data_IF_098331239087
#
_entry.id   IF_098331239087
#
_cell.length_a   1.000
_cell.length_b   1.000
_cell.length_c   1.000
_cell.angle_alpha   90.00
_cell.angle_beta   90.00
_cell.angle_gamma   90.00
#
_symmetry.space_group_name_H-M   'P 1'
#
loop_
_entity.id
_entity.type
_entity.pdbx_description
1 polymer ?
#
# COMPACT_ATOMS: atom_id res chain seq x y z
N UNK A 1 23.99 -22.40 27.69
CA UNK A 1 22.94 -23.09 27.50
C UNK A 1 22.49 -22.20 26.20
N UNK A 2 22.82 -23.31 25.22
CA UNK A 2 22.80 -22.67 23.76
C UNK A 2 21.26 -22.12 23.22
N UNK A 3 20.74 -20.76 22.87
CA UNK A 3 19.40 -20.68 22.90
C UNK A 3 19.51 -21.31 21.85
N UNK A 4 18.20 -22.18 21.15
CA UNK A 4 18.22 -22.88 20.17
C UNK A 4 17.76 -21.28 18.55
N UNK A 5 18.13 -21.35 18.12
CA UNK A 5 18.20 -21.03 17.14
C UNK A 5 16.97 -21.35 16.30
N UNK A 6 15.95 -20.28 16.21
CA UNK A 6 14.88 -20.53 15.54
C UNK A 6 14.66 -20.24 13.82
N UNK A 7 14.35 -20.87 13.02
CA UNK A 7 14.67 -20.81 11.34
C UNK A 7 13.21 -20.65 11.33
N UNK A 8 12.74 -19.51 10.88
CA UNK A 8 11.34 -19.21 10.60
C UNK A 8 11.13 -19.20 8.84
N UNK A 9 10.74 -20.48 7.92
CA UNK A 9 10.08 -20.03 6.86
C UNK A 9 9.13 -19.93 7.11
N UNK A 10 8.11 -18.48 6.41
CA UNK A 10 7.26 -17.72 6.47
C UNK A 10 6.99 -17.38 8.15
N UNK A 11 5.93 -16.47 7.49
CA UNK A 11 5.50 -15.65 8.40
C UNK A 11 6.42 -14.29 8.71
N UNK A 12 5.72 -13.34 9.84
CA UNK A 12 7.01 -12.22 9.69
C UNK A 12 7.87 -12.97 10.86
N UNK A 13 9.19 -12.80 10.68
CA UNK A 13 10.47 -12.98 11.96
C UNK A 13 10.27 -11.99 13.03
N UNK A 14 9.34 -12.81 14.11
CA UNK A 14 9.56 -12.44 15.20
C UNK A 14 11.08 -11.32 15.88
N UNK A 15 10.71 -10.81 16.00
CA UNK A 15 12.20 -9.37 16.80
C UNK A 15 12.59 -9.73 17.80
N UNK A 16 12.61 -10.97 17.70
CA UNK A 16 13.51 -11.50 19.16
C UNK A 16 14.21 -12.85 19.03
N UNK A 17 14.95 -13.06 17.64
CA UNK A 17 15.60 -14.55 17.58
C UNK A 17 15.32 -15.55 16.60
N UNK A 18 15.29 -14.50 15.84
CA UNK A 18 14.85 -16.23 14.13
C UNK A 18 15.65 -15.13 12.87
N UNK A 19 16.48 -15.95 12.70
CA UNK A 19 17.22 -15.48 10.97
C UNK A 19 16.56 -15.70 10.00
N UNK A 20 16.49 -14.92 8.69
CA UNK A 20 15.71 -14.43 7.89
C UNK A 20 16.85 -14.80 6.89
N UNK A 21 16.42 -15.74 5.64
CA UNK A 21 17.21 -15.93 4.73
C UNK A 21 16.86 -14.70 3.49
N UNK A 22 17.95 -13.93 3.11
CA UNK A 22 17.31 -13.59 2.15
C UNK A 22 16.94 -13.91 0.72
N UNK A 23 16.13 -14.00 -0.06
CA UNK A 23 15.36 -14.35 -1.33
C UNK A 23 15.56 -13.72 -2.75
N UNK A 24 15.47 -14.33 -3.46
CA UNK A 24 15.83 -13.51 -5.19
C UNK A 24 14.68 -12.13 -4.80
N UNK A 25 13.60 -12.46 -4.25
CA UNK A 25 12.21 -11.44 -4.47
C UNK A 25 12.39 -10.01 -3.61
N UNK A 26 13.52 -10.32 -2.49
CA UNK A 26 13.94 -9.46 -1.68
C UNK A 26 14.31 -8.01 -2.36
N UNK A 27 15.76 -8.82 -2.98
CA UNK A 27 16.40 -7.31 -3.88
C UNK A 27 15.53 -7.26 -4.87
N UNK A 28 14.37 -8.05 -5.86
CA UNK A 28 13.80 -7.23 -7.01
C UNK A 28 12.68 -6.60 -6.66
N UNK A 29 12.46 -6.56 -5.34
CA UNK A 29 11.26 -5.74 -4.86
C UNK A 29 11.88 -4.53 -4.49
N UNK A 30 12.79 -4.55 -3.78
CA UNK A 30 13.71 -3.18 -2.97
C UNK A 30 13.65 -2.48 -4.24
N UNK A 31 14.25 -3.24 -5.80
CA UNK A 31 14.81 -2.35 -7.10
C UNK A 31 13.43 -1.73 -7.71
N UNK A 32 12.69 -2.62 -7.48
CA UNK A 32 11.21 -1.97 -8.14
C UNK A 32 10.79 -0.55 -7.32
N UNK A 33 11.19 -0.69 -5.93
CA UNK A 33 10.78 0.11 -5.04
C UNK A 33 11.46 1.61 -5.32
N UNK A 34 12.80 1.50 -5.68
CA UNK A 34 13.82 2.23 -5.95
C UNK A 34 13.73 3.16 -7.53
N UNK A 35 12.81 2.30 -7.90
CA UNK A 35 12.60 2.89 -9.20
C UNK A 35 11.13 3.57 -9.42
N UNK A 36 10.82 3.68 -8.15
CA UNK A 36 9.31 4.48 -8.20
C UNK A 36 7.88 3.06 -8.67
N UNK A 37 8.56 1.66 -9.31
CA UNK A 37 7.48 0.88 -10.43
C UNK A 37 6.75 0.70 -9.03
N UNK A 38 5.21 0.28 -9.95
CA UNK A 38 3.59 0.31 -8.68
C UNK A 38 4.42 -1.65 -9.14
N UNK A 39 4.22 -2.42 -8.08
CA UNK A 39 4.20 -3.86 -7.71
C UNK A 39 3.40 -4.50 -7.14
N UNK A 40 3.21 -6.00 -7.39
CA UNK A 40 2.25 -7.05 -6.97
C UNK A 40 2.72 -8.06 -6.87
N UNK A 41 2.75 -8.16 -5.27
CA UNK A 41 3.29 -9.53 -4.64
C UNK A 41 1.84 -10.44 -4.08
N UNK A 42 1.82 -11.39 -5.35
CA UNK A 42 0.68 -12.01 -5.28
C UNK A 42 1.22 -13.76 -4.75
N UNK A 43 1.30 -14.10 -3.75
CA UNK A 43 1.61 -14.73 -3.01
C UNK A 43 1.00 -15.73 -1.69
N UNK A 44 0.67 -17.33 -2.27
CA UNK A 44 -0.02 -17.69 -0.69
C UNK A 44 0.35 -17.33 0.53
N UNK A 45 -0.62 -17.39 2.14
CA UNK A 45 -0.98 -16.82 3.05
C UNK A 45 0.27 -17.62 3.42
N UNK A 46 1.13 -17.07 4.35
CA UNK A 46 2.47 -17.67 5.34
C UNK A 46 3.81 -17.88 4.83
N UNK A 47 3.71 -17.04 3.14
CA UNK A 47 4.95 -17.43 2.58
C UNK A 47 6.12 -16.61 2.95
N UNK A 48 6.07 -15.95 3.98
CA UNK A 48 7.03 -14.54 4.69
C UNK A 48 6.62 -13.44 3.68
N UNK A 49 5.64 -13.01 3.26
CA UNK A 49 5.22 -11.59 2.76
C UNK A 49 5.48 -10.34 3.43
N UNK A 50 4.60 -10.69 4.97
CA UNK A 50 5.35 -9.65 5.76
C UNK A 50 6.38 -9.43 6.18
N UNK A 51 7.53 -10.51 6.19
CA UNK A 51 8.81 -10.32 5.82
C UNK A 51 9.46 -9.50 5.15
N UNK A 52 9.30 -9.84 3.64
CA UNK A 52 9.75 -9.04 2.32
C UNK A 52 9.32 -7.94 3.07
N UNK A 53 8.22 -7.12 2.91
CA UNK A 53 7.46 -5.94 3.25
C UNK A 53 8.23 -4.89 4.18
N UNK A 54 7.71 -5.85 5.11
CA UNK A 54 8.91 -5.25 6.68
C UNK A 54 10.06 -4.71 6.41
N UNK A 55 10.74 -6.04 5.84
CA UNK A 55 12.50 -5.59 5.22
C UNK A 55 12.54 -4.12 4.40
N UNK A 56 11.80 -4.23 3.34
CA UNK A 56 11.89 -3.17 2.02
C UNK A 56 11.85 -2.33 2.69
N UNK A 57 10.45 -1.67 3.72
CA UNK A 57 9.96 -0.98 4.22
C UNK A 57 11.52 -0.22 5.02
N UNK A 58 11.73 -0.66 5.81
CA UNK A 58 13.19 -0.67 6.92
C UNK A 58 14.61 -0.14 5.91
N UNK A 59 14.48 -0.91 4.77
CA UNK A 59 15.96 -0.39 3.93
C UNK A 59 15.35 0.73 2.70
N UNK A 60 14.43 0.94 2.70
CA UNK A 60 13.68 1.79 1.83
C UNK A 60 13.81 3.01 2.98
N UNK A 61 13.03 3.43 3.74
CA UNK A 61 13.42 4.20 4.96
C UNK A 61 15.05 4.48 5.37
N UNK A 62 16.15 4.15 5.36
CA UNK A 62 17.88 3.94 5.78
C UNK A 62 18.02 4.80 4.42
N UNK A 63 17.38 4.57 3.07
CA UNK A 63 17.74 5.17 2.23
C UNK A 63 17.23 7.25 1.61
N UNK A 64 16.32 7.02 2.61
CA UNK A 64 15.41 8.43 3.38
C UNK A 64 14.48 8.08 1.91
N UNK A 65 13.71 7.04 1.59
CA UNK A 65 12.59 7.24 1.14
C UNK A 65 11.54 6.95 1.78
N UNK A 66 10.40 7.21 2.05
CA UNK A 66 9.33 7.09 2.68
C UNK A 66 8.65 6.26 2.62
N UNK A 67 8.13 5.06 3.51
CA UNK A 67 7.92 3.67 2.93
C UNK A 67 6.67 3.46 4.45
N UNK A 68 5.43 3.25 3.85
CA UNK A 68 4.61 2.86 4.54
C UNK A 68 3.26 2.08 4.40
N UNK A 69 2.87 1.47 5.45
CA UNK A 69 2.11 0.18 5.24
C UNK A 69 0.83 0.43 5.59
N UNK A 70 -0.44 -0.03 4.51
CA UNK A 70 -1.45 -0.02 5.37
C UNK A 70 -2.17 -1.87 4.98
N UNK A 71 -2.44 -2.34 6.46
CA UNK A 71 -2.90 -3.75 6.11
C UNK A 71 -4.96 -3.47 6.01
N UNK A 72 -5.11 -3.58 5.01
CA UNK A 72 -6.41 -3.42 4.75
C UNK A 72 -7.83 -4.29 5.52
N UNK A 73 -7.11 -5.29 5.90
CA UNK A 73 -7.76 -5.64 7.35
C UNK A 73 -8.19 -4.75 8.42
N UNK A 74 -7.42 -4.08 8.84
CA UNK A 74 -7.94 -3.02 9.81
C UNK A 74 -8.84 -2.01 9.22
N UNK A 75 -9.09 -1.58 8.53
CA UNK A 75 -10.29 -1.00 7.54
C UNK A 75 -11.44 -1.42 8.12
N UNK A 76 -11.80 -2.79 8.32
CA UNK A 76 -13.01 -3.39 8.27
C UNK A 76 -13.42 -3.93 7.33
N UNK A 77 -14.51 -4.87 7.62
CA UNK A 77 -15.98 -5.53 6.21
C UNK A 77 -16.72 -5.22 6.00
N UNK A 78 -17.42 -4.69 7.97
CA UNK A 78 -18.36 -4.07 7.77
C UNK A 78 -18.13 -2.59 7.60
N UNK A 79 -18.23 -2.23 7.06
CA UNK A 79 -18.20 -0.64 6.57
C UNK A 79 -18.52 0.05 5.32
N UNK A 80 -19.15 1.36 5.42
CA UNK A 80 -19.33 2.06 4.32
C UNK A 80 -18.34 2.52 3.42
N UNK A 81 -18.12 2.90 2.26
CA UNK A 81 -17.21 2.91 1.48
C UNK A 81 -16.42 4.47 1.86
N UNK A 82 -17.38 5.27 2.42
CA UNK A 82 -16.91 6.59 3.15
C UNK A 82 -15.88 6.13 4.38
N UNK A 83 -16.63 5.63 5.34
CA UNK A 83 -15.22 5.25 6.12
C UNK A 83 -13.84 4.60 5.90
N UNK A 84 -13.98 3.36 5.31
CA UNK A 84 -13.29 2.45 4.62
C UNK A 84 -11.74 3.45 4.14
N UNK A 85 -12.27 4.81 2.74
CA UNK A 85 -11.97 5.34 2.30
C UNK A 85 -11.08 6.51 3.44
N UNK A 86 -11.83 6.46 4.30
CA UNK A 86 -11.30 7.90 5.70
C UNK A 86 -10.55 6.88 6.19
N UNK A 87 -10.48 5.79 6.78
CA UNK A 87 -9.92 5.07 7.07
C UNK A 87 -8.76 4.54 6.64
N UNK A 88 -8.11 4.42 5.29
CA UNK A 88 -7.05 4.24 4.45
C UNK A 88 -6.32 5.57 4.53
N UNK A 89 -6.83 7.21 4.38
CA UNK A 89 -6.22 8.53 4.83
C UNK A 89 -5.45 8.41 6.18
N UNK A 90 -6.24 8.23 7.12
CA UNK A 90 -6.09 8.10 8.74
C UNK A 90 -4.62 7.43 8.68
N UNK A 91 -4.79 5.91 7.99
CA UNK A 91 -3.35 5.01 8.10
C UNK A 91 -2.57 5.70 7.46
N UNK A 92 -2.71 6.07 6.50
CA UNK A 92 -1.31 7.42 5.51
C UNK A 92 -0.70 8.09 6.42
N UNK A 93 -1.77 9.04 7.28
CA UNK A 93 -1.46 10.43 7.98
C UNK A 93 -0.93 9.92 9.57
N UNK A 94 -1.12 8.36 10.01
CA UNK A 94 -0.43 8.17 11.24
C UNK A 94 1.16 7.55 10.97
N UNK A 95 1.36 7.63 9.56
CA UNK A 95 3.06 7.44 9.32
C UNK A 95 3.62 8.11 8.55
N UNK A 96 2.81 9.23 7.83
CA UNK A 96 3.69 10.53 7.04
C UNK A 96 3.57 11.70 7.86
N UNK A 97 2.98 11.86 8.77
CA UNK A 97 2.77 12.78 9.78
C UNK A 97 2.59 13.92 8.87
N UNK A 98 1.34 14.16 8.32
CA UNK A 98 0.93 14.92 7.28
C UNK A 98 0.46 16.49 7.92
N UNK A 99 1.18 17.77 7.36
CA UNK A 99 0.87 19.11 8.32
C UNK A 99 -0.91 19.46 7.96
N UNK A 100 -1.69 18.71 7.05
CA UNK A 100 -3.00 18.85 6.92
C UNK A 100 -3.76 18.27 7.65
N UNK A 101 -4.85 18.79 8.44
CA UNK A 101 -5.60 17.80 9.19
C UNK A 101 -6.01 16.97 8.45
N UNK A 102 -6.28 15.87 8.31
CA UNK A 102 -7.25 14.73 7.22
C UNK A 102 -8.42 14.69 7.68
N UNK A 103 -8.49 14.56 9.01
CA UNK A 103 -10.50 14.79 9.12
C UNK A 103 -11.38 16.49 8.43
N UNK A 104 -10.57 17.14 8.86
CA UNK A 104 -11.21 18.56 8.05
C UNK A 104 -11.31 18.10 6.76
N UNK A 105 -9.84 17.89 5.84
CA UNK A 105 -9.75 17.92 4.46
C UNK A 105 -10.94 16.81 4.31
N UNK A 106 -11.15 15.98 4.52
CA UNK A 106 -11.97 14.90 4.45
C UNK A 106 -13.79 15.39 3.85
N UNK A 107 -13.31 15.77 5.54
CA UNK A 107 -14.83 16.82 5.63
C UNK A 107 -15.51 17.72 4.55
N UNK A 108 -14.32 18.87 4.35
CA UNK A 108 -14.44 19.88 3.68
C UNK A 108 -14.89 19.48 1.65
N UNK A 109 -14.45 18.36 1.60
CA UNK A 109 -14.51 17.37 0.34
C UNK A 109 -15.67 16.48 0.13
N UNK A 110 -16.45 16.69 1.00
CA UNK A 110 -17.46 15.40 1.01
C UNK A 110 -18.52 15.11 0.25
N UNK A 111 -18.49 16.89 -1.04
CA UNK A 111 -19.31 16.90 -2.14
C UNK A 111 -18.83 16.02 -3.13
N UNK A 112 -17.41 15.78 -2.96
CA UNK A 112 -16.78 14.51 -4.56
C UNK A 112 -16.77 13.14 -3.54
N UNK A 113 -17.09 12.57 -4.99
CA UNK A 113 -17.04 10.58 -4.62
C UNK A 113 -15.52 10.39 -3.58
N UNK A 114 -15.81 9.09 -3.49
CA UNK A 114 -14.83 8.90 -2.17
C UNK A 114 -13.67 8.76 -3.08
N UNK A 115 -13.69 7.83 -4.14
CA UNK A 115 -12.42 7.79 -5.46
C UNK A 115 -11.74 9.04 -5.28
N UNK A 116 -12.53 9.86 -6.02
CA UNK A 116 -12.24 11.48 -6.58
C UNK A 116 -11.53 12.13 -5.19
N UNK A 117 -11.74 11.67 -4.06
CA UNK A 117 -11.64 12.37 -3.00
C UNK A 117 -9.92 11.95 -2.66
N UNK A 118 -10.40 10.50 -2.90
CA UNK A 118 -8.91 9.72 -3.02
C UNK A 118 -8.05 10.24 -3.27
N UNK A 119 -7.85 10.59 -4.88
CA UNK A 119 -7.19 10.60 -5.70
C UNK A 119 -6.10 12.52 -5.68
N UNK A 120 -7.41 13.25 -5.25
CA UNK A 120 -7.09 14.00 -5.25
C UNK A 120 -6.42 14.77 -3.64
N UNK A 121 -6.60 13.89 -2.67
CA UNK A 121 -6.01 13.87 -1.40
C UNK A 121 -4.10 13.83 -2.13
N UNK A 122 -4.31 12.41 -2.61
CA UNK A 122 -2.81 12.17 -2.75
C UNK A 122 -1.96 13.57 -3.68
N UNK A 123 -2.85 14.11 -4.85
CA UNK A 123 -1.93 15.34 -5.46
C UNK A 123 -2.18 16.30 -4.79
N UNK A 124 -3.10 16.53 -3.57
CA UNK A 124 -2.87 17.89 -3.50
C UNK A 124 -2.28 18.13 -1.70
N UNK A 125 -2.67 16.81 -1.12
CA UNK A 125 -1.55 16.95 0.13
C UNK A 125 -0.86 15.56 0.43
N UNK A 126 -0.74 14.40 -0.38
CA UNK A 126 0.38 13.75 -0.14
C UNK A 126 1.61 14.09 -0.62
N UNK A 127 1.54 14.20 -2.47
CA UNK A 127 2.03 14.43 -3.01
C UNK A 127 3.11 15.96 -2.91
N UNK A 128 2.17 16.71 -2.53
CA UNK A 128 2.10 18.02 -2.23
C UNK A 128 3.34 18.57 -0.99
N UNK A 129 2.86 17.51 0.58
CA UNK A 129 3.42 18.19 1.62
C UNK A 129 4.80 16.65 1.56
N UNK A 130 5.31 15.73 1.23
CA UNK A 130 5.93 14.49 0.87
C UNK A 130 6.91 14.73 -0.41
N UNK A 131 8.11 15.43 -0.43
CA UNK A 131 8.81 16.03 -1.14
C UNK A 131 9.84 14.48 -2.26
N UNK A 132 9.96 13.60 -0.48
CA UNK A 132 10.92 12.50 -1.10
C UNK A 132 9.68 11.75 -1.72
N UNK A 133 10.76 10.37 -1.99
CA UNK A 133 10.02 9.56 -3.06
C UNK A 133 9.14 8.61 -2.02
N UNK A 134 7.74 8.30 -1.99
CA UNK A 134 6.91 7.63 -1.21
C UNK A 134 6.83 6.39 -1.87
N UNK A 135 6.58 5.29 -1.08
CA UNK A 135 5.90 4.07 -1.38
C UNK A 135 5.35 3.54 -0.32
N UNK A 136 3.69 3.25 -0.92
CA UNK A 136 2.83 2.84 -0.09
C UNK A 136 2.57 1.39 -0.19
N UNK A 137 3.02 0.31 0.32
CA UNK A 137 2.89 -0.81 0.56
C UNK A 137 1.04 -1.26 0.91
N UNK A 138 0.34 -1.84 -0.11
CA UNK A 138 -0.82 -2.03 0.39
C UNK A 138 -1.26 -3.41 0.51
N UNK A 139 -1.47 -4.10 1.70
CA UNK A 139 -1.43 -4.99 2.29
C UNK A 139 -2.97 -6.07 2.53
N UNK A 140 -2.93 -6.96 2.71
CA UNK A 140 -4.10 -7.59 2.37
C UNK A 140 -4.72 -7.41 1.61
N UNK A 141 -4.94 -7.19 0.29
CA UNK A 141 -5.87 -6.74 -0.84
C UNK A 141 -6.73 -7.64 -0.99
N UNK A 142 -6.48 -9.28 -0.76
CA UNK A 142 -7.76 -9.80 -0.50
C UNK A 142 -9.05 -9.75 0.34
N UNK A 143 -8.54 -8.61 1.43
CA UNK A 143 -9.76 -8.37 2.32
C UNK A 143 -10.64 -7.45 1.74
N UNK A 144 -10.44 -7.09 0.48
CA UNK A 144 -11.09 -5.91 -0.20
C UNK A 144 -12.46 -6.93 -0.97
N UNK A 145 -12.21 -8.14 -1.04
CA UNK A 145 -12.62 -8.97 -2.14
C UNK A 145 -14.38 -9.02 -2.05
N UNK A 146 -14.33 -8.86 -0.90
CA UNK A 146 -16.28 -8.87 -0.13
C UNK A 146 -16.94 -7.82 -0.05
N UNK A 147 -15.73 -6.62 -0.32
CA UNK A 147 -16.55 -5.23 -0.23
C UNK A 147 -16.72 -4.90 -1.49
N UNK A 148 -18.48 -4.21 -2.00
CA UNK A 148 -19.04 -3.91 -2.55
C UNK A 148 -18.46 -2.36 -3.82
N UNK A 149 -17.24 -1.57 -3.20
CA UNK A 149 -16.84 -1.05 -3.94
C UNK A 149 -15.46 -0.57 -4.17
N UNK A 150 -15.07 -1.84 -4.08
CA UNK A 150 -13.80 -1.91 -4.37
C UNK A 150 -12.66 -1.40 -5.60
N UNK A 151 -14.09 -1.67 -6.71
CA UNK A 151 -14.02 -1.67 -8.14
C UNK A 151 -12.86 0.12 -8.11
N UNK A 152 -13.54 0.87 -7.62
CA UNK A 152 -13.38 1.98 -7.44
C UNK A 152 -12.01 2.57 -7.02
N UNK A 153 -11.57 1.86 -5.98
CA UNK A 153 -10.02 1.85 -5.14
C UNK A 153 -9.42 1.37 -6.15
N UNK A 154 -9.11 0.46 -6.77
CA UNK A 154 -8.16 -0.08 -7.79
C UNK A 154 -8.19 0.63 -8.91
N UNK A 155 -9.47 1.30 -9.39
CA UNK A 155 -9.49 2.43 -10.22
C UNK A 155 -8.43 3.32 -10.19
N UNK A 156 -9.18 4.20 -8.99
CA UNK A 156 -8.21 5.14 -8.38
C UNK A 156 -6.44 4.98 -7.99
N UNK A 157 -6.37 3.42 -7.63
CA UNK A 157 -4.70 3.47 -8.25
C UNK A 157 -4.48 3.12 -9.24
N UNK A 158 -4.91 2.65 -10.33
CA UNK A 158 -4.53 2.98 -11.77
C UNK A 158 -4.75 4.07 -12.38
N UNK A 159 -5.66 5.14 -12.02
CA UNK A 159 -5.67 6.24 -11.92
C UNK A 159 -3.93 7.12 -10.95
N UNK A 160 -3.61 7.00 -10.26
CA UNK A 160 -2.51 7.67 -9.86
C UNK A 160 -1.43 6.94 -10.73
N UNK A 161 -0.97 5.68 -10.96
CA UNK A 161 -0.39 5.37 -11.92
C UNK A 161 -0.20 5.91 -13.54
N UNK A 162 -1.32 6.19 -13.96
CA UNK A 162 -1.63 6.71 -15.31
C UNK A 162 -1.44 8.18 -15.40
N UNK A 163 -1.68 9.12 -14.37
CA UNK A 163 -1.27 10.77 -14.13
C UNK A 163 0.00 10.69 -14.12
N UNK A 164 0.95 10.08 -14.07
CA UNK A 164 2.75 10.12 -14.28
C UNK A 164 3.32 10.58 -15.59
N UNK A 165 2.06 10.04 -16.87
CA UNK A 165 2.32 10.92 -17.93
C UNK A 165 2.29 12.08 -18.35
N UNK A 166 1.38 12.71 -17.28
CA UNK A 166 1.39 14.31 -17.30
C UNK A 166 1.82 15.40 -16.45
N UNK A 167 1.58 14.16 -15.25
CA UNK A 167 1.74 14.94 -14.26
C UNK A 167 3.47 14.27 -13.63
N UNK A 168 4.70 15.02 -13.80
CA UNK A 168 6.02 14.28 -13.03
C UNK A 168 6.02 14.14 -11.39
N UNK A 169 5.22 15.08 -10.40
CA UNK A 169 5.22 15.01 -8.92
C UNK A 169 4.90 13.17 -8.80
N UNK A 170 3.99 12.80 -9.63
CA UNK A 170 3.26 11.08 -9.29
C UNK A 170 4.69 10.11 -10.10
N UNK A 171 5.40 10.46 -9.89
CA UNK A 171 7.01 9.72 -10.59
C UNK A 171 7.55 9.36 -9.40
N UNK A 172 7.16 10.34 -8.62
CA UNK A 172 7.78 9.81 -6.64
C UNK A 172 6.65 8.93 -6.25
N UNK A 173 6.08 8.31 -6.34
CA UNK A 173 4.52 7.54 -5.99
C UNK A 173 5.25 6.32 -6.65
N UNK A 174 4.98 5.47 -5.57
CA UNK A 174 4.86 4.30 -6.25
C UNK A 174 4.32 3.19 -5.06
N UNK A 175 3.24 2.32 -5.12
CA UNK A 175 2.25 1.27 -4.58
C UNK A 175 2.74 0.14 -4.89
N UNK A 176 2.89 -0.55 -3.98
CA UNK A 176 2.97 -2.24 -3.97
C UNK A 176 2.18 -2.78 -3.70
N UNK A 177 0.88 -3.65 -4.13
CA UNK A 177 0.33 -4.20 -3.62
C UNK A 177 0.00 -5.84 -3.78
N UNK A 178 -0.11 -6.06 -2.42
CA UNK A 178 0.42 -7.81 -1.49
C UNK A 178 -1.09 -8.40 -1.01
N UNK A 179 -1.37 -9.65 -1.28
CA UNK A 179 -2.04 -10.34 -1.12
C UNK A 179 -2.44 -11.87 -1.83
N UNK A 180 -3.46 -12.80 -1.74
CA UNK A 180 -3.33 -13.51 -2.30
C UNK A 180 -4.51 -13.72 -3.59
N UNK A 181 -4.94 -12.36 -4.19
CA UNK A 181 -5.93 -12.40 -5.07
C UNK A 181 -4.89 -12.28 -6.50
N UNK A 182 -5.99 -12.45 -7.28
CA UNK A 182 -5.01 -12.51 -8.93
C UNK A 182 -5.47 -11.48 -9.09
N UNK A 183 -5.19 -10.24 -10.26
CA UNK A 183 -5.44 -9.07 -10.85
C UNK A 183 -7.10 -9.23 -11.33
N UNK A 184 -7.66 -10.58 -12.07
CA UNK A 184 -8.50 -10.67 -12.34
C UNK A 184 -9.52 -11.00 -11.10
N UNK A 185 -9.22 -11.09 -10.05
CA UNK A 185 -10.19 -10.94 -8.91
C UNK A 185 -10.50 -9.76 -8.05
N UNK A 186 -9.63 -8.58 -8.46
CA UNK A 186 -9.49 -7.54 -7.94
C UNK A 186 -10.28 -6.63 -8.28
N UNK A 187 -10.87 -6.62 -9.74
CA UNK A 187 -11.55 -5.56 -10.34
C UNK A 187 -13.18 -6.84 -10.74
N UNK A 188 -14.27 -6.33 -10.28
CA UNK A 188 -15.55 -7.41 -10.90
C UNK A 188 -15.89 -6.85 -11.93
N UNK A 189 -15.93 -5.38 -11.94
CA UNK A 189 -15.94 -4.82 -13.59
C UNK A 189 -15.38 -5.57 -14.85
N UNK A 190 -15.61 -6.41 -15.76
CA UNK A 190 -14.91 -7.27 -16.57
C UNK A 190 -14.47 -5.98 -17.45
N UNK A 191 -15.36 -4.71 -17.88
CA UNK A 191 -15.02 -3.72 -18.78
C UNK A 191 -13.95 -2.80 -18.06
N UNK A 192 -13.84 -2.58 -16.81
CA UNK A 192 -12.76 -2.20 -16.01
C UNK A 192 -11.78 -3.25 -15.85
N UNK A 193 -10.78 -3.38 -16.98
CA UNK A 193 -9.38 -3.26 -17.05
C UNK A 193 -8.45 -2.96 -15.87
N UNK A 194 -7.41 -4.09 -15.40
CA UNK A 194 -6.71 -3.00 -14.47
C UNK A 194 -5.94 -2.58 -15.18
N UNK A 195 -5.60 -2.61 -16.79
CA UNK A 195 -4.79 -2.55 -17.76
C UNK A 195 -5.69 -2.32 -19.35
#
# INVERSE_FOLDING_TARGET
>A
MSNPTIYTVGGTVQAGGGIYIPRQADEELLNLCRAATFAYVLTPRQMGKSSLMVRTAQTLAEEGIRAVIVDLQELGAQVTAEQWYFGFLVKLDDQLMFDTDVVSWWQEHEHLGVSQRLTLFFQQVLLAEIEERVVIFVDEIDSTLSLDFTDDFYTAIRYLYVARATNPEFQRLSLVLMGVATPGDLIRDAKRTPY
#
